data_IF_220340240323
#
_entry.id   IF_220340240323
#
_cell.length_a   1.000
_cell.length_b   1.000
_cell.length_c   1.000
_cell.angle_alpha   90.00
_cell.angle_beta   90.00
_cell.angle_gamma   90.00
#
_symmetry.space_group_name_H-M   'P 1'
#
loop_
_entity.id
_entity.type
_entity.pdbx_description
1 polymer ?
#
# COMPACT_ATOMS: atom_id res chain seq x y z
N UNK A 1 5.79 1.12 -19.31
CA UNK A 1 6.87 0.81 -18.94
C UNK A 1 6.40 0.39 -17.49
N UNK A 2 6.72 -0.68 -16.96
CA UNK A 2 5.70 -1.11 -15.73
C UNK A 2 6.28 0.08 -14.22
N UNK A 3 5.09 0.72 -13.92
CA UNK A 3 4.91 1.44 -12.50
C UNK A 3 5.37 1.16 -11.48
N UNK A 4 6.67 2.09 -11.13
CA UNK A 4 6.82 1.40 -9.75
C UNK A 4 6.99 2.28 -8.90
N UNK A 5 6.26 1.65 -7.27
CA UNK A 5 6.20 2.74 -6.37
C UNK A 5 7.97 1.91 -5.57
N UNK A 6 8.40 2.36 -5.33
CA UNK A 6 10.24 2.10 -3.98
C UNK A 6 10.01 2.61 -2.26
N UNK A 7 9.06 1.57 -2.08
CA UNK A 7 9.11 2.04 -0.56
C UNK A 7 10.20 2.66 0.50
N UNK A 8 11.02 2.42 -0.07
CA UNK A 8 12.74 2.29 0.34
C UNK A 8 12.33 4.11 0.64
N UNK A 9 12.40 5.03 -0.68
CA UNK A 9 11.89 6.09 -0.34
C UNK A 9 11.93 7.00 1.18
N UNK A 10 10.95 5.87 1.70
CA UNK A 10 10.00 6.53 2.99
C UNK A 10 10.53 5.77 4.23
N UNK A 11 12.05 5.50 4.10
CA UNK A 11 12.70 4.67 4.85
C UNK A 11 13.71 5.31 5.67
N UNK A 12 14.08 6.79 5.27
CA UNK A 12 14.99 7.68 5.70
C UNK A 12 16.59 6.68 5.42
N UNK A 13 16.68 6.11 4.35
CA UNK A 13 18.01 5.52 4.26
C UNK A 13 17.86 3.95 5.34
N UNK A 14 16.99 3.56 5.08
CA UNK A 14 16.71 1.92 5.94
C UNK A 14 16.64 2.08 7.78
N UNK A 15 16.89 3.29 8.13
CA UNK A 15 16.38 3.58 9.33
C UNK A 15 15.00 3.24 10.14
N UNK A 16 14.35 3.79 9.00
CA UNK A 16 12.74 3.10 9.21
C UNK A 16 12.21 1.81 8.82
N UNK A 17 12.21 0.92 10.10
CA UNK A 17 11.52 -0.79 9.58
C UNK A 17 10.12 -0.84 9.68
N UNK A 18 9.60 0.24 9.99
CA UNK A 18 7.95 0.15 10.23
C UNK A 18 7.18 1.24 9.81
N UNK A 19 6.71 0.87 8.75
CA UNK A 19 5.94 2.13 8.32
C UNK A 19 4.45 2.29 8.82
N UNK A 20 4.29 3.33 9.78
CA UNK A 20 3.16 3.70 10.31
C UNK A 20 2.83 4.77 10.61
N UNK A 21 1.11 5.13 10.73
CA UNK A 21 0.59 6.36 11.15
C UNK A 21 -0.16 6.65 9.96
N UNK A 22 -1.32 7.09 9.45
CA UNK A 22 -2.54 7.35 8.76
C UNK A 22 -1.63 8.65 7.78
N UNK A 23 -1.62 9.65 8.47
CA UNK A 23 -0.55 11.10 8.06
C UNK A 23 -0.23 10.76 7.09
N UNK A 24 1.33 10.08 7.57
CA UNK A 24 2.43 9.28 6.96
C UNK A 24 1.88 8.38 5.69
N UNK A 25 0.67 7.90 5.29
CA UNK A 25 0.26 7.03 4.11
C UNK A 25 -0.44 7.76 3.55
N UNK A 26 -1.08 8.79 4.10
CA UNK A 26 -1.76 9.75 2.96
C UNK A 26 -0.49 10.73 2.45
N UNK A 27 0.71 11.19 3.33
CA UNK A 27 1.75 11.86 2.48
C UNK A 27 2.48 10.89 1.55
N UNK A 28 2.63 9.99 1.80
CA UNK A 28 3.58 8.63 0.73
C UNK A 28 2.29 8.98 -0.27
N UNK A 29 1.15 8.38 -0.67
CA UNK A 29 -0.10 8.73 -1.58
C UNK A 29 0.40 9.32 -2.66
N UNK A 30 0.96 10.83 -1.97
CA UNK A 30 1.19 12.37 -2.65
C UNK A 30 2.33 12.13 -2.91
N UNK A 31 3.09 11.42 -2.58
CA UNK A 31 4.48 11.41 -2.85
C UNK A 31 4.91 10.59 -4.02
N UNK A 32 4.13 9.89 -4.56
CA UNK A 32 3.90 8.47 -5.17
C UNK A 32 3.08 9.02 -6.62
N UNK A 33 2.40 9.92 -6.41
CA UNK A 33 0.81 10.16 -7.08
C UNK A 33 0.06 9.27 -7.61
N UNK A 34 -0.13 8.32 -6.25
CA UNK A 34 -0.99 7.41 -6.57
C UNK A 34 -2.40 7.98 -7.21
N UNK A 35 -3.09 9.07 -6.81
CA UNK A 35 -4.28 9.53 -7.90
C UNK A 35 -4.18 9.53 -8.68
N UNK A 36 -2.76 9.31 -9.85
CA UNK A 36 -2.97 9.08 -11.43
C UNK A 36 -2.36 7.79 -11.63
N UNK A 37 -1.86 7.22 -10.69
CA UNK A 37 -1.67 5.78 -11.25
C UNK A 37 -2.71 4.78 -10.91
N UNK A 38 -4.04 5.65 -9.86
CA UNK A 38 -4.81 4.84 -9.66
C UNK A 38 -6.23 4.37 -11.08
N UNK A 39 -5.90 5.82 -12.00
CA UNK A 39 -6.52 5.85 -13.64
C UNK A 39 -5.38 5.14 -14.82
N UNK A 40 -4.17 4.72 -14.36
CA UNK A 40 -3.32 4.23 -15.23
C UNK A 40 -3.96 2.92 -15.82
N UNK A 41 -3.94 2.47 -16.95
CA UNK A 41 -4.74 1.39 -17.61
C UNK A 41 -3.01 -0.20 -17.09
N UNK A 42 -1.91 0.62 -17.01
CA UNK A 42 -1.09 -0.37 -16.53
C UNK A 42 -0.94 -0.58 -14.93
N UNK A 43 -0.56 -1.95 -14.80
CA UNK A 43 -0.21 -2.38 -13.25
C UNK A 43 0.67 -1.71 -12.66
N UNK A 44 0.95 -1.74 -11.31
CA UNK A 44 1.94 -0.74 -10.39
C UNK A 44 2.76 -2.02 -9.30
N UNK A 45 4.05 -2.08 -9.53
CA UNK A 45 4.73 -2.76 -9.02
C UNK A 45 4.99 -2.07 -7.29
N UNK A 46 4.52 -2.39 -6.38
CA UNK A 46 4.65 -1.68 -4.86
C UNK A 46 6.11 -2.69 -4.22
N UNK A 47 6.97 -2.07 -4.48
CA UNK A 47 8.56 -2.44 -3.76
C UNK A 47 8.46 -2.54 -2.40
N UNK A 48 8.62 -3.19 -1.52
CA UNK A 48 8.93 -3.17 -0.48
C UNK A 48 10.48 -3.77 0.21
N UNK A 49 10.81 -2.92 1.11
CA UNK A 49 12.54 -3.29 0.97
C UNK A 49 12.45 -4.29 2.09
N UNK A 50 12.91 -5.63 1.70
CA UNK A 50 13.34 -7.20 2.51
C UNK A 50 13.45 -6.18 4.14
N UNK A 51 13.96 -5.32 4.64
CA UNK A 51 14.77 -5.06 5.69
C UNK A 51 13.27 -3.80 6.73
N UNK A 52 12.41 -4.09 5.89
CA UNK A 52 10.89 -3.25 6.23
C UNK A 52 9.59 -4.54 6.57
N UNK A 53 10.15 -4.91 8.29
CA UNK A 53 9.15 -6.08 8.81
C UNK A 53 7.78 -5.72 8.71
N UNK A 54 7.39 -4.21 8.93
CA UNK A 54 5.96 -4.21 9.97
C UNK A 54 5.35 -3.18 8.56
N UNK A 55 4.48 -2.80 8.46
CA UNK A 55 3.60 -1.90 7.70
C UNK A 55 1.81 -1.93 8.56
N UNK A 56 1.86 -0.85 9.33
CA UNK A 56 0.84 -0.79 10.12
C UNK A 56 -0.73 -0.61 9.05
N UNK A 57 -1.67 -0.94 9.66
CA UNK A 57 -3.17 -0.55 8.77
C UNK A 57 -3.06 0.30 8.49
N UNK A 58 -2.99 1.42 9.53
CA UNK A 58 -3.32 2.84 9.76
C UNK A 58 -2.65 3.69 8.69
N UNK A 59 -1.30 3.18 8.21
CA UNK A 59 -0.65 3.56 6.96
C UNK A 59 -1.32 2.96 5.93
N UNK A 60 -1.37 1.52 5.43
CA UNK A 60 -2.04 1.07 4.73
C UNK A 60 -3.17 1.47 4.09
N UNK A 61 -3.92 1.76 4.85
CA UNK A 61 -5.40 2.83 5.00
C UNK A 61 -5.20 4.49 4.40
N UNK A 62 -4.15 4.85 5.06
CA UNK A 62 -3.99 6.45 4.56
C UNK A 62 -3.24 5.97 3.21
N UNK A 63 -2.56 5.24 2.80
CA UNK A 63 -1.94 5.27 1.03
C UNK A 63 -2.90 5.05 0.10
N UNK A 64 -3.54 3.77 0.76
CA UNK A 64 -4.66 3.12 -0.70
C UNK A 64 -6.21 2.55 -0.49
N UNK A 65 -6.21 3.07 0.53
CA UNK A 65 -7.87 3.22 0.79
C UNK A 65 -8.66 4.16 -0.05
N UNK A 66 -7.98 5.36 -0.86
CA UNK A 66 -8.67 6.25 -1.56
C UNK A 66 -8.25 4.86 -3.02
N UNK A 67 -7.70 4.42 -3.41
CA UNK A 67 -7.17 3.58 -4.52
C UNK A 67 -8.43 2.37 -4.26
N UNK A 68 -8.23 1.30 -3.63
CA UNK A 68 -9.59 0.39 -3.60
C UNK A 68 -10.75 1.17 -3.78
N UNK A 69 -11.46 2.39 -3.43
CA UNK A 69 -12.38 3.27 -3.31
C UNK A 69 -12.67 3.12 -5.41
N UNK A 70 -11.60 3.43 -5.85
CA UNK A 70 -11.27 3.99 -7.27
C UNK A 70 -11.67 2.62 -8.08
N UNK A 71 -10.62 1.44 -8.15
CA UNK A 71 -10.64 0.32 -8.47
C UNK A 71 -11.79 -0.84 -8.06
N UNK A 72 -12.65 -0.26 -6.91
CA UNK A 72 -14.18 -0.70 -6.58
C UNK A 72 -13.92 -2.35 -6.06
N UNK A 73 -12.78 -3.06 -6.29
CA UNK A 73 -12.86 -4.25 -5.48
C UNK A 73 -11.12 -4.89 -5.01
N UNK A 74 -11.30 -5.58 -3.96
CA UNK A 74 -10.18 -5.77 -3.91
C UNK A 74 -9.13 -7.05 -4.75
N UNK A 75 -9.92 -7.66 -5.42
CA UNK A 75 -9.67 -8.59 -6.27
C UNK A 75 -9.18 -6.96 -7.62
N UNK A 76 -9.22 -6.15 -8.12
CA UNK A 76 -9.19 -5.32 -9.03
C UNK A 76 -7.48 -4.34 -8.15
N UNK A 77 -8.17 -3.86 -6.72
CA UNK A 77 -7.23 -3.34 -6.36
C UNK A 77 -5.69 -4.14 -6.57
N UNK A 78 -5.67 -5.34 -6.00
CA UNK A 78 -4.43 -6.59 -6.07
C UNK A 78 -4.01 -6.60 -7.30
N UNK A 79 -4.85 -6.69 -8.90
CA UNK A 79 -4.36 -6.87 -9.77
C UNK A 79 -3.67 -5.13 -10.59
N UNK A 80 -3.82 -4.45 -9.86
CA UNK A 80 -3.35 -2.80 -10.31
C UNK A 80 -2.34 -2.68 -9.62
N UNK A 81 -2.26 -2.96 -7.77
CA UNK A 81 -1.02 -2.65 -7.55
C UNK A 81 -0.86 -4.08 -7.16
N UNK A 82 0.47 -4.64 -7.24
CA UNK A 82 1.28 -5.55 -7.44
C UNK A 82 2.21 -5.67 -6.12
N UNK A 83 1.99 -6.66 -5.31
CA UNK A 83 2.90 -6.48 -4.12
C UNK A 83 4.54 -7.12 -3.95
N UNK A 84 5.76 -6.43 -4.34
CA UNK A 84 7.00 -7.00 -3.83
C UNK A 84 7.02 -7.35 -2.46
N UNK A 85 7.33 -8.03 -2.08
CA UNK A 85 7.93 -7.51 -0.26
C UNK A 85 7.86 -9.16 0.33
N UNK A 86 7.95 -9.48 1.54
CA UNK A 86 7.90 -10.86 2.39
C UNK A 86 6.55 -10.77 2.54
N UNK A 87 6.22 -12.06 2.81
CA UNK A 87 4.80 -13.03 2.37
C UNK A 87 4.15 -11.83 4.24
N UNK A 88 5.17 -12.10 5.07
CA UNK A 88 4.09 -11.37 6.49
C UNK A 88 3.88 -10.37 6.19
N UNK A 89 4.37 -9.37 5.75
CA UNK A 89 4.12 -8.18 5.20
C UNK A 89 3.28 -7.53 4.15
N UNK A 90 2.95 -8.69 3.00
CA UNK A 90 1.63 -9.14 2.43
C UNK A 90 0.70 -8.96 3.08
N UNK A 91 0.85 -10.08 4.01
CA UNK A 91 -0.14 -10.54 4.86
C UNK A 91 -0.86 -9.23 5.39
N UNK A 92 0.06 -8.25 5.95
CA UNK A 92 -0.14 -7.48 6.96
C UNK A 92 -0.97 -6.10 5.80
N UNK A 93 -1.00 -6.42 4.57
CA UNK A 93 -1.09 -5.12 3.89
C UNK A 93 -3.48 -5.34 3.49
N UNK A 94 -3.09 -7.04 3.20
CA UNK A 94 -4.31 -7.40 3.08
C UNK A 94 -5.19 -7.48 4.20
N UNK A 95 -4.87 -7.70 5.18
CA UNK A 95 -5.26 -7.32 6.42
C UNK A 95 -6.18 -5.90 6.78
N UNK A 96 -4.86 -4.86 6.44
CA UNK A 96 -5.79 -3.32 6.57
C UNK A 96 -6.51 -2.64 5.17
N UNK A 97 -6.64 -3.95 4.13
CA UNK A 97 -7.25 -3.26 3.21
C UNK A 97 -9.21 -4.22 3.25
N UNK A 98 -8.66 -5.34 3.44
CA UNK A 98 -9.91 -6.12 3.83
C UNK A 98 -11.05 -5.80 4.86
N UNK A 99 -12.23 -5.20 4.43
CA UNK A 99 -13.04 -5.46 5.66
C UNK A 99 -13.20 -6.14 6.86
N UNK A 100 -13.25 -5.45 8.21
CA UNK A 100 -13.75 -6.42 8.97
C UNK A 100 -14.77 -6.53 9.25
N UNK A 101 -15.77 -7.76 8.94
CA UNK A 101 -16.91 -7.90 9.26
C UNK A 101 -17.11 -8.78 10.44
N UNK A 102 -16.65 -7.75 11.80
CA UNK A 102 -17.10 -8.07 13.09
C UNK A 102 -18.10 -7.08 13.66
N UNK A 103 -18.86 -6.61 12.71
CA UNK A 103 -19.69 -5.43 13.30
C UNK A 103 -21.01 -5.45 12.62
N UNK A 104 -21.60 -6.81 12.77
CA UNK A 104 -23.04 -7.00 12.13
C UNK A 104 -23.26 -7.98 13.00
N UNK A 105 -23.46 -7.83 14.58
CA UNK A 105 -24.20 -8.73 15.07
C UNK A 105 -25.20 -7.61 16.40
#
# INVERSE_FOLDING_TARGET
MPQVIDLSRLTGNGKVKNLSGHDKGTAARRSFDLDVLDHSSEPVDVVVPPFVYAVSSSFVQGMFKPSLNVLGTLEAFFEHYRFVADAAVIRQIERALTPSRLAAA
#
